data_IF_981007590917
#
_entry.id   IF_981007590917
#
_cell.length_a   1.000
_cell.length_b   1.000
_cell.length_c   1.000
_cell.angle_alpha   90.00
_cell.angle_beta   90.00
_cell.angle_gamma   90.00
#
_symmetry.space_group_name_H-M   'P 1'
#
loop_
_entity.id
_entity.type
_entity.pdbx_description
1 polymer ?
#
# COMPACT_ATOMS: atom_id res chain seq x y z
N UNK A 1 -37.07 15.63 15.65
CA UNK A 1 -35.96 16.31 16.96
C UNK A 1 -35.33 17.32 15.82
N UNK A 2 -35.59 18.43 15.89
CA UNK A 2 -34.92 19.39 14.92
C UNK A 2 -33.81 19.85 15.51
N UNK A 3 -32.07 20.06 15.41
CA UNK A 3 -31.03 20.06 16.09
C UNK A 3 -30.80 21.43 15.50
N UNK A 4 -31.06 22.85 16.06
CA UNK A 4 -30.70 23.92 15.52
C UNK A 4 -29.06 23.93 15.85
N UNK A 5 -28.54 24.68 14.54
CA UNK A 5 -27.04 24.10 13.86
C UNK A 5 -26.64 25.70 14.69
N UNK A 6 -26.39 25.71 15.81
CA UNK A 6 -25.88 26.96 16.22
C UNK A 6 -24.00 26.80 16.20
N UNK A 7 -23.39 25.95 15.37
CA UNK A 7 -22.05 25.51 15.73
C UNK A 7 -21.36 26.58 14.96
N UNK A 8 -20.17 27.06 15.35
CA UNK A 8 -19.00 27.50 15.07
C UNK A 8 -18.26 26.67 14.37
N UNK A 9 -18.33 26.71 12.68
CA UNK A 9 -17.47 25.83 11.82
C UNK A 9 -16.01 25.90 12.33
N UNK A 10 -15.81 26.92 12.01
CA UNK A 10 -14.72 27.40 12.21
C UNK A 10 -13.66 27.02 13.40
N UNK A 11 -14.84 27.13 14.75
CA UNK A 11 -14.02 26.58 16.28
C UNK A 11 -14.25 24.94 15.64
N UNK A 12 -15.03 24.05 15.15
CA UNK A 12 -14.61 22.82 14.84
C UNK A 12 -13.89 22.73 14.06
N UNK A 13 -13.53 23.35 12.60
CA UNK A 13 -12.41 22.78 12.13
C UNK A 13 -10.72 23.29 12.78
N UNK A 14 -10.89 23.94 13.22
CA UNK A 14 -9.61 24.11 14.13
C UNK A 14 -9.21 22.65 15.28
N UNK A 15 -9.98 22.61 15.85
CA UNK A 15 -10.10 21.57 16.88
C UNK A 15 -10.19 20.49 16.21
N UNK A 16 -11.26 19.81 14.90
CA UNK A 16 -10.60 18.89 14.07
C UNK A 16 -9.29 18.87 13.67
N UNK A 17 -8.63 19.84 13.06
CA UNK A 17 -7.38 19.78 12.77
C UNK A 17 -6.10 19.20 13.73
N UNK A 18 -6.61 19.80 15.52
CA UNK A 18 -5.89 20.11 16.23
C UNK A 18 -5.95 18.12 16.89
N UNK A 19 -7.22 17.65 16.86
CA UNK A 19 -7.25 16.48 16.87
C UNK A 19 -6.32 15.41 15.86
N UNK A 20 -6.56 15.80 14.35
CA UNK A 20 -5.51 15.10 13.52
C UNK A 20 -4.01 14.87 13.98
N UNK A 21 -3.82 16.29 14.25
CA UNK A 21 -1.86 16.25 14.37
C UNK A 21 -1.82 15.91 15.51
N UNK A 22 -2.11 15.53 16.56
CA UNK A 22 -2.43 14.73 17.62
C UNK A 22 -2.21 13.50 17.70
N UNK A 23 -3.33 12.99 16.82
CA UNK A 23 -3.06 11.45 16.24
C UNK A 23 -1.99 11.28 15.77
N UNK A 24 -1.41 11.90 14.91
CA UNK A 24 -0.28 11.85 14.20
C UNK A 24 1.04 12.18 14.53
N UNK A 25 0.74 12.90 15.79
CA UNK A 25 2.39 13.26 16.61
C UNK A 25 2.49 11.76 17.83
N UNK A 26 1.38 11.24 18.19
CA UNK A 26 1.73 9.85 18.84
C UNK A 26 1.79 8.92 18.37
N UNK A 27 1.77 8.32 17.08
CA UNK A 27 2.51 7.52 16.01
C UNK A 27 3.85 7.73 15.67
N UNK A 28 4.24 8.64 15.56
CA UNK A 28 5.00 9.46 15.41
C UNK A 28 6.40 9.34 16.41
N UNK A 29 5.92 9.13 17.90
CA UNK A 29 7.04 8.74 18.78
C UNK A 29 7.29 7.34 18.46
N UNK A 30 7.07 6.40 18.22
CA UNK A 30 7.79 5.20 17.26
C UNK A 30 8.56 5.40 16.64
N UNK A 31 8.93 6.41 15.59
CA UNK A 31 9.51 6.40 14.91
C UNK A 31 11.12 6.94 15.64
N UNK A 32 10.63 8.15 16.90
CA UNK A 32 11.61 8.79 17.44
C UNK A 32 12.29 7.74 18.48
N UNK A 33 11.42 6.60 18.94
CA UNK A 33 12.08 5.55 19.68
C UNK A 33 13.30 5.25 18.59
N UNK A 34 12.79 4.73 17.61
CA UNK A 34 13.99 3.83 16.70
C UNK A 34 14.96 4.50 16.37
N UNK A 35 14.62 5.60 16.58
CA UNK A 35 15.94 6.39 16.11
C UNK A 35 16.62 6.63 17.50
N UNK A 36 16.43 6.78 18.74
CA UNK A 36 17.74 6.16 19.22
C UNK A 36 17.91 4.91 19.60
N UNK A 37 17.87 3.81 18.92
CA UNK A 37 18.31 2.46 18.77
C UNK A 37 18.51 2.21 17.81
N UNK A 38 19.16 2.83 16.81
CA UNK A 38 19.81 2.41 15.25
C UNK A 38 20.26 0.95 14.89
N UNK A 39 21.06 0.67 15.62
CA UNK A 39 20.97 -0.42 15.28
C UNK A 39 20.15 -2.20 15.57
N UNK A 40 18.73 -1.72 16.07
CA UNK A 40 18.20 -2.95 16.22
C UNK A 40 16.78 -2.37 15.00
N UNK A 41 16.98 -0.97 14.65
CA UNK A 41 15.47 -0.73 13.86
C UNK A 41 16.06 -0.92 12.42
N UNK A 42 17.54 -0.22 11.81
CA UNK A 42 17.77 0.45 10.85
C UNK A 42 19.00 -0.47 10.06
N UNK A 43 18.77 -0.54 9.18
CA UNK A 43 19.79 -1.00 8.53
C UNK A 43 20.28 0.14 6.96
N UNK A 44 21.85 0.47 7.57
CA UNK A 44 22.09 1.33 6.94
C UNK A 44 20.79 2.86 7.55
N UNK A 45 20.57 3.76 6.35
CA UNK A 45 19.78 4.74 6.40
C UNK A 45 18.28 4.36 6.46
N UNK A 46 17.91 2.88 6.43
CA UNK A 46 16.24 2.68 6.04
C UNK A 46 15.79 1.74 7.53
N UNK A 47 15.02 2.33 7.78
CA UNK A 47 14.05 2.22 9.10
C UNK A 47 13.65 0.60 8.46
N UNK A 48 13.50 -0.33 9.19
CA UNK A 48 13.22 -1.93 9.15
C UNK A 48 11.47 -1.79 8.94
N UNK A 49 11.21 -2.41 8.27
CA UNK A 49 9.05 -2.39 8.19
C UNK A 49 9.18 -3.42 9.08
N UNK A 50 7.89 -2.84 9.94
CA UNK A 50 6.94 -3.50 10.87
C UNK A 50 5.78 -4.59 10.29
N UNK A 51 5.58 -4.44 9.29
CA UNK A 51 4.85 -5.87 9.15
C UNK A 51 5.43 -6.57 7.32
N UNK A 52 5.40 -7.96 7.43
CA UNK A 52 6.18 -8.26 6.25
C UNK A 52 5.67 -8.16 4.73
N UNK A 53 4.54 -7.89 4.47
CA UNK A 53 3.89 -7.20 3.28
C UNK A 53 4.33 -5.53 2.97
N UNK A 54 5.01 -4.73 3.56
CA UNK A 54 5.26 -3.64 3.17
C UNK A 54 6.21 -3.26 1.87
N UNK A 55 7.13 -4.50 2.01
CA UNK A 55 8.84 -4.66 1.23
C UNK A 55 7.79 -4.62 0.23
N UNK A 56 6.60 -5.29 -0.14
CA UNK A 56 6.23 -5.70 -1.63
C UNK A 56 5.85 -4.13 -2.29
N UNK A 57 4.84 -3.15 -1.24
CA UNK A 57 4.23 -2.26 -1.52
C UNK A 57 5.17 -0.73 -2.29
N UNK A 58 6.42 -1.14 -1.12
CA UNK A 58 7.23 -0.06 -1.56
C UNK A 58 8.45 -0.84 -2.44
N UNK A 59 8.66 -1.35 -3.10
CA UNK A 59 9.05 -2.53 -4.07
C UNK A 59 8.46 -1.49 -5.72
N UNK A 60 6.50 -1.85 -5.26
CA UNK A 60 5.99 -1.27 -6.28
C UNK A 60 6.09 -0.26 -6.74
N UNK A 61 6.46 0.88 -5.44
CA UNK A 61 6.52 2.06 -5.65
C UNK A 61 7.81 2.58 -6.50
N UNK A 62 8.87 1.79 -6.04
CA UNK A 62 10.37 1.93 -6.91
C UNK A 62 10.07 1.84 -8.26
N UNK A 63 9.85 0.59 -8.45
CA UNK A 63 9.56 0.01 -9.93
C UNK A 63 8.70 1.36 -10.49
N UNK A 64 7.52 1.75 -10.02
CA UNK A 64 7.10 3.06 -10.82
C UNK A 64 7.81 4.12 -11.10
N UNK A 65 8.43 4.89 -10.42
CA UNK A 65 9.41 5.58 -10.20
C UNK A 65 10.50 5.16 -11.59
N UNK A 66 11.31 4.19 -11.34
CA UNK A 66 12.14 3.88 -12.56
C UNK A 66 11.86 3.13 -13.59
N UNK A 67 10.30 3.57 -13.83
CA UNK A 67 9.52 3.07 -14.85
C UNK A 67 9.62 1.37 -15.58
N UNK A 68 9.96 0.59 -14.73
CA UNK A 68 10.29 -0.75 -14.72
C UNK A 68 9.08 -1.73 -14.43
N UNK A 69 7.87 -0.75 -13.71
CA UNK A 69 6.42 -1.53 -13.44
C UNK A 69 6.68 -2.50 -14.20
N UNK A 70 6.22 -3.71 -14.13
CA UNK A 70 5.35 -4.57 -15.42
C UNK A 70 6.04 -4.96 -16.53
N UNK A 71 7.40 -3.99 -16.90
CA UNK A 71 8.10 -3.81 -18.13
C UNK A 71 8.60 -4.96 -18.43
N UNK A 72 8.82 -5.84 -16.99
CA UNK A 72 9.99 -6.59 -17.72
C UNK A 72 9.58 -7.72 -17.37
N UNK A 73 9.91 -9.37 -18.08
CA UNK A 73 10.28 -10.53 -17.62
C UNK A 73 10.77 -10.83 -16.01
N UNK A 74 11.24 -9.56 -15.44
CA UNK A 74 11.88 -9.52 -14.14
C UNK A 74 10.25 -9.30 -13.14
N UNK A 75 8.91 -8.90 -13.40
CA UNK A 75 8.31 -9.19 -12.52
C UNK A 75 7.07 -10.11 -12.54
N UNK A 76 7.70 -11.28 -13.67
CA UNK A 76 7.35 -12.89 -14.26
C UNK A 76 8.54 -13.30 -13.50
N UNK A 77 9.94 -13.24 -13.39
CA UNK A 77 10.75 -13.68 -12.56
C UNK A 77 10.91 -13.66 -11.11
N UNK A 78 9.98 -12.43 -10.58
CA UNK A 78 10.00 -13.08 -9.23
C UNK A 78 8.74 -12.89 -8.48
N UNK A 79 7.43 -12.77 -9.37
CA UNK A 79 6.23 -13.73 -9.58
C UNK A 79 7.19 -14.94 -9.58
N UNK A 80 7.69 -15.86 -10.15
CA UNK A 80 8.56 -16.87 -10.27
C UNK A 80 9.51 -17.65 -9.08
N UNK A 81 10.41 -16.72 -8.69
CA UNK A 81 11.03 -16.39 -7.55
C UNK A 81 9.98 -16.81 -6.09
N UNK A 82 9.16 -16.51 -6.29
CA UNK A 82 8.01 -16.12 -5.32
C UNK A 82 7.51 -17.66 -5.43
N UNK A 83 7.00 -18.13 -6.70
CA UNK A 83 6.17 -19.35 -6.51
C UNK A 83 7.50 -20.33 -7.20
N UNK A 84 8.98 -20.20 -6.46
CA UNK A 84 10.12 -21.00 -6.85
C UNK A 84 9.24 -22.68 -6.20
N UNK A 85 9.51 -23.66 -6.68
CA UNK A 85 10.09 -23.87 -7.73
C UNK A 85 9.06 -24.13 -9.44
N UNK A 86 7.70 -23.68 -8.92
CA UNK A 86 6.71 -24.17 -9.23
C UNK A 86 6.41 -23.34 -11.34
N UNK A 87 7.77 -22.30 -10.87
CA UNK A 87 7.32 -21.20 -12.04
C UNK A 87 8.35 -21.56 -12.77
N UNK A 88 9.06 -22.51 -12.36
CA UNK A 88 10.39 -22.49 -13.11
C UNK A 88 9.63 -23.07 -14.96
N UNK A 89 10.81 -23.27 -15.63
CA UNK A 89 10.47 -23.55 -17.06
C UNK A 89 10.35 -25.04 -17.33
N UNK A 90 11.24 -25.82 -16.24
CA UNK A 90 11.13 -27.23 -15.63
C UNK A 90 10.26 -27.85 -14.92
N UNK A 91 9.59 -27.20 -13.84
CA UNK A 91 8.76 -27.89 -13.30
C UNK A 91 7.62 -28.13 -14.15
N UNK A 92 7.49 -26.75 -14.87
CA UNK A 92 6.23 -26.36 -15.58
C UNK A 92 5.86 -27.46 -16.68
N UNK A 93 6.99 -27.84 -17.56
CA UNK A 93 7.54 -28.78 -18.42
C UNK A 93 6.62 -29.90 -18.08
N UNK A 94 7.31 -30.26 -16.45
CA UNK A 94 7.14 -31.59 -16.04
C UNK A 94 5.73 -31.66 -15.57
N UNK A 95 4.85 -30.67 -14.97
CA UNK A 95 3.62 -30.49 -14.72
C UNK A 95 2.60 -31.08 -15.84
N UNK A 96 3.14 -30.18 -17.12
CA UNK A 96 2.65 -30.36 -18.58
C UNK A 96 2.52 -31.83 -19.08
N UNK A 97 3.74 -32.74 -18.98
CA UNK A 97 3.76 -34.00 -19.08
C UNK A 97 3.32 -34.84 -18.09
N UNK A 98 2.63 -34.62 -16.61
CA UNK A 98 2.63 -35.08 -15.77
C UNK A 98 0.73 -35.24 -16.28
N UNK A 99 0.29 -34.03 -16.14
CA UNK A 99 -1.09 -33.48 -16.70
C UNK A 99 -1.11 -34.07 -18.32
N UNK A 100 -0.22 -34.12 -19.34
CA UNK A 100 -1.37 -34.39 -20.19
C UNK A 100 -1.37 -36.11 -20.27
N UNK A 101 -2.50 -36.38 -20.54
CA UNK A 101 -3.31 -37.66 -20.56
C UNK A 101 -2.70 -38.07 -21.84
N UNK A 102 -2.21 -40.00 -21.17
CA UNK A 102 -1.39 -40.22 -22.16
C UNK A 102 -2.01 -39.85 -24.14
N UNK A 103 -1.36 -39.97 -24.66
CA UNK A 103 -2.13 -39.41 -26.26
C UNK A 103 -2.74 -41.16 -26.75
N UNK A 104 -2.57 -42.05 -25.60
CA UNK A 104 -3.77 -43.60 -25.92
C UNK A 104 -5.30 -43.12 -25.63
N UNK A 105 -5.79 -41.82 -25.02
CA UNK A 105 -6.57 -41.27 -24.25
C UNK A 105 -7.01 -39.96 -24.85
N UNK A 106 -6.51 -39.30 -25.78
CA UNK A 106 -6.70 -38.44 -26.42
C UNK A 106 -7.69 -38.42 -27.79
N UNK A 107 -9.13 -37.62 -28.26
CA UNK A 107 -9.78 -37.76 -29.17
C UNK A 107 -9.55 -36.81 -29.83
N UNK A 108 -9.60 -37.45 -31.36
CA UNK A 108 -8.65 -35.94 -32.34
C UNK A 108 -9.51 -35.10 -32.62
N UNK A 109 -9.23 -33.39 -31.96
CA UNK A 109 -9.10 -31.84 -32.04
C UNK A 109 -10.47 -31.26 -32.27
N UNK A 110 -10.91 -30.03 -32.02
CA UNK A 110 -10.20 -29.03 -32.90
C UNK A 110 -9.84 -28.24 -31.94
N UNK A 111 -8.70 -27.23 -32.45
CA UNK A 111 -7.97 -25.78 -32.86
C UNK A 111 -8.25 -24.88 -31.44
N UNK A 112 -7.04 -24.71 -30.77
CA UNK A 112 -7.08 -23.52 -29.87
C UNK A 112 -5.73 -22.69 -30.23
N UNK A 113 -5.91 -22.06 -31.44
CA UNK A 113 -4.87 -21.04 -31.79
C UNK A 113 -3.84 -20.27 -30.43
N UNK A 114 -3.07 -20.71 -30.49
CA UNK A 114 -1.84 -19.99 -29.89
C UNK A 114 -2.00 -18.45 -30.28
N UNK A 115 -2.02 -17.32 -29.29
CA UNK A 115 -1.83 -16.28 -30.20
C UNK A 115 -0.30 -16.02 -29.91
N UNK A 116 0.24 -15.61 -30.40
CA UNK A 116 1.93 -15.23 -30.99
C UNK A 116 1.63 -14.37 -30.17
N UNK A 117 2.96 -13.84 -28.95
CA UNK A 117 4.03 -12.84 -28.22
C UNK A 117 4.69 -11.72 -29.47
N UNK A 118 3.53 -10.20 -28.77
CA UNK A 118 3.69 -8.90 -29.06
C UNK A 118 4.54 -8.30 -28.46
N UNK A 119 5.61 -8.19 -28.96
CA UNK A 119 6.63 -6.94 -28.20
C UNK A 119 6.19 -5.73 -28.04
N UNK A 120 6.19 -4.99 -26.75
CA UNK A 120 6.51 -3.35 -27.34
C UNK A 120 7.60 -3.30 -26.78
N UNK A 121 8.00 -2.86 -27.74
CA UNK A 121 9.36 -1.61 -28.18
C UNK A 121 9.07 -0.20 -28.18
N UNK A 122 8.52 0.09 -27.03
CA UNK A 122 8.10 1.50 -26.65
C UNK A 122 8.04 1.66 -25.03
N UNK A 123 8.80 1.95 -24.17
CA UNK A 123 8.84 2.43 -22.75
C UNK A 123 7.13 2.22 -22.37
N UNK A 124 6.33 1.40 -22.24
CA UNK A 124 5.21 1.74 -21.80
C UNK A 124 4.91 3.06 -20.65
N UNK A 125 4.74 4.06 -20.98
CA UNK A 125 4.11 4.93 -19.95
C UNK A 125 2.90 4.48 -19.22
N UNK A 126 3.08 3.99 -17.96
CA UNK A 126 3.05 2.87 -16.36
C UNK A 126 1.19 3.98 -16.67
N UNK A 127 0.62 4.00 -16.61
CA UNK A 127 -0.87 4.45 -15.88
C UNK A 127 -0.82 4.10 -14.36
N UNK A 128 -1.45 5.54 -14.11
CA UNK A 128 -1.63 5.29 -12.99
C UNK A 128 -2.59 4.29 -12.33
N UNK A 129 -3.25 3.94 -12.90
CA UNK A 129 -4.40 2.77 -12.37
C UNK A 129 -3.90 1.63 -12.69
N UNK A 130 -2.21 1.34 -13.30
CA UNK A 130 -2.13 -0.28 -13.13
C UNK A 130 -1.27 -0.52 -11.68
N UNK A 131 -0.88 0.80 -10.92
CA UNK A 131 -0.17 0.49 -9.72
C UNK A 131 -0.99 0.63 -8.77
N UNK A 132 -1.14 0.55 -7.49
CA UNK A 132 -1.69 0.37 -6.06
C UNK A 132 -1.84 1.70 -5.83
N UNK A 133 -2.57 2.66 -5.33
CA UNK A 133 -2.95 3.83 -4.75
C UNK A 133 -1.63 3.81 -3.79
N UNK A 134 -1.50 3.31 -2.84
CA UNK A 134 -0.12 3.20 -1.54
C UNK A 134 0.88 3.31 -2.24
N UNK A 135 1.52 2.61 -3.04
CA UNK A 135 2.72 2.56 -3.62
C UNK A 135 2.64 3.67 -4.95
N UNK A 136 1.39 4.38 -5.59
CA UNK A 136 1.59 5.45 -6.02
C UNK A 136 1.82 6.87 -5.66
N UNK A 137 1.22 6.88 -4.03
CA UNK A 137 1.53 8.02 -3.51
C UNK A 137 2.57 8.20 -2.66
N UNK A 138 3.51 6.71 -2.48
CA UNK A 138 4.73 6.52 -1.82
C UNK A 138 6.00 7.21 -2.78
N UNK A 139 5.34 6.64 -4.28
CA UNK A 139 6.47 7.15 -5.33
C UNK A 139 6.44 8.51 -5.57
N UNK A 140 5.78 9.16 -5.18
CA UNK A 140 5.14 10.95 -5.23
C UNK A 140 5.80 11.60 -4.48
N UNK A 141 5.62 10.72 -3.45
CA UNK A 141 6.18 11.50 -2.21
C UNK A 141 7.93 10.86 -2.14
N UNK A 142 8.53 10.09 -2.45
CA UNK A 142 9.68 9.31 -2.52
C UNK A 142 10.65 10.49 -3.13
N UNK A 143 10.76 11.40 -3.69
CA UNK A 143 11.46 12.64 -4.10
C UNK A 143 12.07 13.63 -3.21
N UNK A 144 10.81 14.22 -2.06
CA UNK A 144 11.06 14.66 -0.74
C UNK A 144 11.95 14.26 -0.13
N UNK A 145 12.36 12.88 0.31
CA UNK A 145 13.47 12.40 1.00
C UNK A 145 14.69 11.43 0.34
N UNK A 146 14.64 12.40 -0.97
CA UNK A 146 16.15 11.96 -1.02
C UNK A 146 15.93 10.11 -2.14
N UNK A 147 14.89 9.89 -2.82
CA UNK A 147 14.18 8.69 -2.88
C UNK A 147 14.57 7.41 -1.93
N UNK A 148 14.13 7.91 -0.77
CA UNK A 148 14.31 6.57 0.52
C UNK A 148 12.78 6.20 0.81
N UNK A 149 12.43 5.37 -0.43
CA UNK A 149 10.99 5.15 -0.06
C UNK A 149 10.80 4.07 0.92
N UNK A 150 11.59 3.26 1.48
CA UNK A 150 11.71 2.96 3.33
C UNK A 150 11.03 3.96 4.02
N UNK A 151 11.56 4.86 4.17
CA UNK A 151 11.01 6.19 5.01
C UNK A 151 9.98 6.86 4.81
N UNK A 152 10.07 7.18 3.61
CA UNK A 152 8.46 7.36 3.24
C UNK A 152 7.18 6.63 3.39
N UNK A 153 7.64 5.43 3.09
CA UNK A 153 6.35 5.00 3.69
C UNK A 153 6.42 4.87 5.05
N UNK A 154 7.36 4.73 5.81
CA UNK A 154 7.08 4.72 7.51
C UNK A 154 6.37 6.13 7.84
N UNK A 155 6.61 7.15 7.08
CA UNK A 155 6.59 8.30 7.87
C UNK A 155 5.06 8.65 7.92
N UNK A 156 4.40 7.78 5.70
CA UNK A 156 3.23 8.53 5.24
C UNK A 156 2.14 7.85 5.87
N UNK A 157 2.31 6.20 6.85
CA UNK A 157 1.26 5.55 7.29
C UNK A 157 0.46 6.37 8.58
N UNK A 158 1.60 7.07 9.40
CA UNK A 158 0.81 8.16 10.56
C UNK A 158 -0.11 8.78 10.41
N UNK A 159 0.18 9.68 8.73
CA UNK A 159 -0.52 10.34 8.51
C UNK A 159 -2.02 10.54 7.42
N UNK A 160 -1.78 8.99 7.56
CA UNK A 160 -2.75 8.43 6.73
C UNK A 160 -4.24 7.78 7.90
N UNK A 161 -3.25 7.22 8.80
CA UNK A 161 -4.06 6.43 9.73
C UNK A 161 -4.99 7.78 10.70
N UNK A 162 -4.59 8.93 10.79
CA UNK A 162 -4.66 10.08 11.21
C UNK A 162 -5.58 10.67 10.68
N UNK A 163 -5.61 10.68 8.87
CA UNK A 163 -6.95 10.58 8.10
C UNK A 163 -8.10 10.43 8.57
N UNK A 164 -8.17 9.27 9.24
CA UNK A 164 -9.89 8.71 9.97
C UNK A 164 -10.34 9.42 10.39
N UNK A 165 -10.11 10.33 10.95
CA UNK A 165 -10.47 11.20 11.89
C UNK A 165 -11.34 12.21 11.61
N UNK A 166 -11.08 13.15 9.91
CA UNK A 166 -11.24 13.98 9.30
C UNK A 166 -12.84 13.52 8.58
N UNK A 167 -13.42 12.45 7.58
CA UNK A 167 -14.33 12.03 7.19
C UNK A 167 -15.36 11.49 8.56
N UNK A 168 -14.84 11.01 9.91
CA UNK A 168 -15.62 11.01 10.82
C UNK A 168 -16.26 12.24 11.34
N UNK A 169 -15.60 13.19 11.65
CA UNK A 169 -15.75 14.19 12.05
C UNK A 169 -16.54 15.20 11.22
N UNK A 170 -16.05 15.27 9.86
CA UNK A 170 -17.31 16.14 9.15
C UNK A 170 -18.50 15.60 8.99
N UNK A 171 -18.49 14.11 8.53
CA UNK A 171 -19.73 13.14 8.95
C UNK A 171 -20.96 13.75 10.12
N UNK A 172 -20.11 13.97 11.16
CA UNK A 172 -21.25 14.29 12.34
C UNK A 172 -21.49 15.68 12.57
N UNK A 173 -20.26 16.46 12.20
CA UNK A 173 -21.04 17.56 12.02
C UNK A 173 -22.21 17.97 11.17
N UNK A 174 -22.02 17.03 10.11
CA UNK A 174 -23.33 17.37 8.78
C UNK A 174 -24.64 16.83 9.21
N UNK A 175 -24.47 15.75 10.81
CA UNK A 175 -26.02 15.13 11.55
C UNK A 175 -26.07 16.04 12.29
N UNK A 176 -25.22 17.43 13.02
CA UNK A 176 -25.49 18.30 13.52
C UNK A 176 -24.62 17.93 15.24
N UNK A 177 -24.28 16.80 14.95
CA UNK A 177 -23.78 16.69 16.56
C UNK A 177 -22.42 15.84 16.61
N UNK A 178 -21.39 17.16 16.71
CA UNK A 178 -19.83 17.27 16.32
C UNK A 178 -19.35 16.93 17.62
N UNK A 179 -19.74 17.08 18.32
CA UNK A 179 -18.60 16.34 20.06
C UNK A 179 -18.73 15.03 19.69
N UNK A 180 -19.93 14.23 19.27
CA UNK A 180 -19.97 12.71 19.38
C UNK A 180 -18.77 12.36 17.76
N UNK A 181 -18.82 13.51 16.91
CA UNK A 181 -18.20 12.76 15.94
C UNK A 181 -16.48 12.95 15.86
N UNK A 182 -16.34 14.36 16.74
CA UNK A 182 -14.41 13.90 17.13
C UNK A 182 -14.10 13.30 18.82
N UNK A 183 -14.66 12.59 19.47
CA UNK A 183 -14.64 11.88 20.89
C UNK A 183 -15.01 10.29 19.87
N UNK A 184 -15.60 10.03 18.82
CA UNK A 184 -15.79 8.79 18.43
C UNK A 184 -14.27 8.80 16.93
N UNK A 185 -13.95 9.60 16.67
CA UNK A 185 -12.80 9.90 15.94
C UNK A 185 -11.55 9.43 16.34
N UNK A 186 -11.11 10.18 17.40
CA UNK A 186 -10.20 9.81 18.91
C UNK A 186 -10.31 8.28 19.57
N UNK A 187 -11.15 7.96 19.91
CA UNK A 187 -11.42 6.66 20.68
C UNK A 187 -11.12 5.49 19.44
N UNK A 188 -11.48 5.97 18.08
CA UNK A 188 -11.26 4.99 16.96
C UNK A 188 -10.28 4.88 16.48
N UNK A 189 -9.45 5.99 16.87
CA UNK A 189 -7.99 6.09 16.29
C UNK A 189 -7.03 5.58 17.17
N UNK A 190 -7.17 5.24 18.73
CA UNK A 190 -6.21 5.26 19.59
C UNK A 190 -6.95 3.59 20.36
N UNK A 191 -7.85 3.16 19.41
CA UNK A 191 -8.28 1.26 19.17
C UNK A 191 -7.72 0.54 19.23
N UNK A 192 -6.93 -0.46 20.09
CA UNK A 192 -5.91 -1.13 20.22
C UNK A 192 -5.88 -1.73 18.69
N UNK A 193 -6.84 -2.14 18.13
CA UNK A 193 -7.15 -2.94 16.92
C UNK A 193 -6.51 -2.00 15.83
N UNK A 194 -6.84 -0.89 15.55
CA UNK A 194 -6.49 0.26 14.87
C UNK A 194 -5.32 0.59 14.97
N UNK A 195 -4.66 0.91 15.97
CA UNK A 195 -3.66 1.56 16.13
C UNK A 195 -1.93 0.40 16.05
N UNK A 196 -2.56 -0.70 16.11
CA UNK A 196 -1.32 -1.92 15.96
C UNK A 196 -1.20 -2.30 14.76
N UNK A 197 -2.13 -1.63 13.22
CA UNK A 197 -2.18 -2.19 12.21
C UNK A 197 -2.26 -0.58 11.43
N UNK A 198 -1.62 0.51 11.88
CA UNK A 198 -1.53 2.24 11.51
C UNK A 198 -0.21 2.46 11.65
#
# INVERSE_FOLDING_TARGET
MNFERNNNIWLFAVVLTICFLFSAGVRYQQFESWKKTPTAYFVGDRPMMTTLDAPYWLRWAREYNEGTYGQNSWLGIFLALRDYPVSTDTFQKMTRKVLSIPLKYTDPNPIYSSSSISSPSEIPEIRYRDVPLLSYLIAHLAPFFNYNYYLTGTLLIPILASLFILPLGIYFFRIGVPVSGLLGGLIGTFAAGYYMRS
#
